data_IF_260058458110
#
_entry.id   IF_260058458110
#
_cell.length_a   1.000
_cell.length_b   1.000
_cell.length_c   1.000
_cell.angle_alpha   90.00
_cell.angle_beta   90.00
_cell.angle_gamma   90.00
#
_symmetry.space_group_name_H-M   'P 1'
#
loop_
_entity.id
_entity.type
_entity.pdbx_description
1 polymer ?
#
# COMPACT_ATOMS: atom_id res chain seq x y z
N UNK A 1 -21.22 13.45 -22.26
CA UNK A 1 -21.76 12.75 -23.55
C UNK A 1 -21.18 11.30 -23.29
N UNK A 2 -19.91 11.03 -23.96
CA UNK A 2 -18.73 9.94 -23.47
C UNK A 2 -18.90 9.35 -21.98
N UNK A 3 -18.56 9.84 -21.13
CA UNK A 3 -18.87 9.88 -19.50
C UNK A 3 -20.31 8.97 -19.47
N UNK A 4 -21.34 9.35 -20.11
CA UNK A 4 -22.67 9.04 -19.63
C UNK A 4 -22.78 7.69 -20.31
N UNK A 5 -22.52 7.78 -21.12
CA UNK A 5 -22.66 6.51 -21.93
C UNK A 5 -21.54 5.42 -21.29
N UNK A 6 -20.43 5.63 -20.62
CA UNK A 6 -19.84 4.96 -19.56
C UNK A 6 -20.33 4.47 -18.89
N UNK A 7 -21.03 5.55 -18.03
CA UNK A 7 -22.19 5.39 -17.04
C UNK A 7 -23.30 4.76 -17.21
N UNK A 8 -23.83 4.06 -18.09
CA UNK A 8 -24.81 3.24 -18.78
C UNK A 8 -24.13 2.23 -18.94
N UNK A 9 -23.14 1.74 -19.74
CA UNK A 9 -22.34 0.31 -19.65
C UNK A 9 -21.80 -0.24 -18.48
N UNK A 10 -21.67 0.22 -17.50
CA UNK A 10 -21.13 0.15 -16.23
C UNK A 10 -22.32 -1.02 -15.51
N UNK A 11 -23.49 -0.19 -15.64
CA UNK A 11 -24.38 -0.31 -15.49
C UNK A 11 -24.47 -2.42 -15.29
N UNK A 12 -24.61 -2.69 -16.55
CA UNK A 12 -24.51 -4.39 -16.97
C UNK A 12 -23.82 -4.47 -18.58
N UNK A 13 -23.70 -5.92 -18.01
CA UNK A 13 -22.98 -6.60 -19.59
C UNK A 13 -23.74 -6.14 -20.63
N UNK A 14 -24.87 -6.54 -20.58
CA UNK A 14 -25.80 -6.17 -22.07
C UNK A 14 -25.95 -4.62 -22.41
N UNK A 15 -26.09 -3.45 -21.21
CA UNK A 15 -26.00 -2.23 -21.76
C UNK A 15 -24.56 -2.00 -22.03
N UNK A 16 -23.64 -2.57 -21.83
CA UNK A 16 -21.94 -2.31 -22.47
C UNK A 16 -22.29 -3.41 -23.93
N UNK A 17 -22.61 -4.29 -24.01
CA UNK A 17 -22.51 -4.84 -25.15
C UNK A 17 -23.13 -3.95 -26.13
N UNK A 18 -24.77 -3.24 -25.63
CA UNK A 18 -25.69 -2.88 -26.92
C UNK A 18 -25.27 -1.10 -27.12
N UNK A 19 -24.44 -0.56 -26.38
CA UNK A 19 -23.49 0.12 -26.81
C UNK A 19 -22.28 0.26 -27.39
N UNK A 20 -21.83 -0.84 -27.65
CA UNK A 20 -20.60 -1.38 -28.29
C UNK A 20 -20.95 -1.84 -29.56
N UNK A 21 -22.23 -2.58 -29.61
CA UNK A 21 -22.79 -3.25 -31.37
C UNK A 21 -22.62 -1.69 -31.81
N UNK A 22 -23.65 -0.55 -31.32
CA UNK A 22 -24.04 0.45 -32.06
C UNK A 22 -22.83 1.08 -32.13
N UNK A 23 -21.55 1.07 -31.96
CA UNK A 23 -20.24 1.81 -32.02
C UNK A 23 -20.32 3.29 -31.45
N UNK A 24 -21.28 3.32 -30.28
CA UNK A 24 -20.83 4.35 -29.44
C UNK A 24 -19.96 4.46 -28.39
N UNK A 25 -19.28 3.28 -28.36
CA UNK A 25 -17.79 3.46 -27.24
C UNK A 25 -16.62 3.47 -28.08
N UNK A 26 -16.80 3.34 -29.49
CA UNK A 26 -15.50 3.64 -30.32
C UNK A 26 -14.76 4.51 -29.82
N UNK A 27 -15.33 5.84 -29.95
CA UNK A 27 -14.78 7.14 -29.40
C UNK A 27 -13.70 6.73 -28.17
N UNK A 28 -13.74 5.57 -27.17
CA UNK A 28 -12.85 5.08 -26.47
C UNK A 28 -11.17 4.61 -26.56
N UNK A 29 -11.32 3.80 -28.28
CA UNK A 29 -10.56 3.08 -28.87
C UNK A 29 -9.76 4.05 -29.44
N UNK A 30 -10.87 4.89 -30.19
CA UNK A 30 -10.30 5.72 -30.85
C UNK A 30 -8.99 7.32 -30.63
N UNK A 31 -9.95 6.91 -29.48
CA UNK A 31 -9.35 8.22 -28.40
C UNK A 31 -8.03 7.87 -27.76
N UNK A 32 -7.70 6.28 -27.33
CA UNK A 32 -6.21 6.14 -27.18
C UNK A 32 -5.04 6.33 -28.10
N UNK A 33 -5.85 6.11 -29.47
CA UNK A 33 -4.60 6.32 -30.38
C UNK A 33 -4.50 8.08 -30.95
N UNK A 34 -5.17 9.01 -30.57
CA UNK A 34 -4.99 10.25 -30.64
C UNK A 34 -3.79 11.05 -29.95
N UNK A 35 -3.31 11.80 -31.38
CA UNK A 35 -2.06 12.80 -31.74
C UNK A 35 -2.26 13.38 -30.19
N UNK A 36 -3.70 13.63 -29.90
CA UNK A 36 -3.83 14.92 -28.78
C UNK A 36 -3.48 13.60 -27.45
N UNK A 37 -2.61 14.55 -26.99
CA UNK A 37 -2.40 13.91 -25.01
C UNK A 37 -3.08 14.33 -24.11
N UNK A 38 -4.54 15.49 -24.06
CA UNK A 38 -5.05 15.68 -23.31
C UNK A 38 -6.13 14.41 -23.64
N UNK A 39 -6.32 14.65 -25.00
CA UNK A 39 -7.55 13.90 -25.47
C UNK A 39 -7.50 12.10 -24.89
N UNK A 40 -5.86 11.50 -24.93
CA UNK A 40 -5.56 10.30 -24.37
C UNK A 40 -5.90 10.12 -23.19
N UNK A 41 -5.17 10.99 -22.37
CA UNK A 41 -5.64 11.04 -21.03
C UNK A 41 -6.85 11.42 -20.69
N UNK A 42 -7.74 12.22 -21.32
CA UNK A 42 -9.11 12.39 -20.29
C UNK A 42 -9.56 10.88 -21.05
N UNK A 43 -9.29 9.88 -21.96
CA UNK A 43 -9.92 8.59 -22.15
C UNK A 43 -9.62 7.77 -21.39
N UNK A 44 -8.12 7.54 -21.07
CA UNK A 44 -7.51 6.97 -20.20
C UNK A 44 -7.97 6.79 -18.72
N UNK A 45 -8.12 8.27 -18.14
CA UNK A 45 -9.10 8.26 -16.56
C UNK A 45 -10.58 7.91 -17.14
N UNK A 46 -11.51 7.57 -18.08
CA UNK A 46 -12.46 7.26 -18.12
C UNK A 46 -12.41 5.99 -18.29
N UNK A 47 -11.28 5.09 -18.42
CA UNK A 47 -11.67 3.60 -18.88
C UNK A 47 -10.93 3.15 -17.59
N UNK A 48 -10.33 4.15 -16.60
CA UNK A 48 -9.74 3.53 -15.45
C UNK A 48 -10.74 3.51 -14.11
N UNK A 49 -12.11 4.56 -14.47
CA UNK A 49 -12.98 4.44 -13.74
C UNK A 49 -13.87 3.01 -14.32
N UNK A 50 -14.35 3.13 -15.76
CA UNK A 50 -15.23 2.04 -16.17
C UNK A 50 -14.31 0.43 -15.83
N UNK A 51 -13.49 0.51 -16.36
CA UNK A 51 -11.95 -0.83 -15.55
C UNK A 51 -12.55 -1.19 -14.54
N UNK A 52 -12.86 -0.47 -13.68
CA UNK A 52 -13.30 -1.21 -12.19
C UNK A 52 -14.42 -2.13 -12.10
N UNK A 53 -15.33 -2.07 -13.00
CA UNK A 53 -16.47 -2.76 -13.06
C UNK A 53 -16.35 -3.80 -14.02
N UNK A 54 -17.09 -4.24 -13.56
CA UNK A 54 -17.09 -6.41 -14.23
C UNK A 54 -17.58 -6.13 -15.85
N UNK A 55 -18.50 -5.51 -16.29
CA UNK A 55 -18.95 -5.02 -17.50
C UNK A 55 -17.70 -3.88 -18.00
N UNK A 56 -17.13 -2.93 -17.25
CA UNK A 56 -15.93 -2.34 -18.05
C UNK A 56 -15.06 -3.44 -18.45
N UNK A 57 -14.15 -4.01 -17.42
CA UNK A 57 -12.80 -4.71 -17.63
C UNK A 57 -13.24 -5.54 -18.94
N UNK A 58 -14.86 -6.50 -18.78
CA UNK A 58 -14.55 -7.54 -19.79
C UNK A 58 -14.61 -6.73 -21.02
N UNK A 59 -15.43 -5.51 -21.27
CA UNK A 59 -15.35 -4.48 -22.46
C UNK A 59 -13.62 -4.66 -22.88
N UNK A 60 -12.75 -3.78 -21.66
CA UNK A 60 -11.22 -3.22 -22.15
C UNK A 60 -10.75 -4.47 -22.95
N UNK A 61 -11.30 -5.77 -22.22
CA UNK A 61 -10.48 -6.85 -22.84
C UNK A 61 -10.44 -7.45 -23.89
N UNK A 62 -12.40 -7.51 -24.48
CA UNK A 62 -12.41 -8.29 -25.66
C UNK A 62 -12.34 -6.65 -26.66
N UNK A 63 -12.68 -5.58 -26.21
CA UNK A 63 -12.39 -4.63 -27.12
C UNK A 63 -11.19 -4.76 -27.96
N UNK A 64 -10.36 -5.02 -26.93
CA UNK A 64 -8.62 -4.95 -27.49
C UNK A 64 -7.82 -3.74 -27.16
N UNK A 65 -8.80 -2.84 -25.87
CA UNK A 65 -8.45 -1.55 -25.36
C UNK A 65 -6.88 -1.94 -24.54
N UNK A 66 -6.97 -3.26 -23.91
CA UNK A 66 -5.53 -3.37 -22.81
C UNK A 66 -4.48 -3.80 -23.80
N UNK A 67 -4.82 -4.63 -24.92
CA UNK A 67 -3.59 -4.57 -25.62
C UNK A 67 -3.24 -3.83 -26.16
N UNK A 68 -3.80 -2.14 -26.86
CA UNK A 68 -3.51 -1.38 -26.90
C UNK A 68 -2.79 -0.47 -26.00
N UNK A 69 -3.27 -0.50 -24.62
CA UNK A 69 -2.80 -0.20 -23.42
C UNK A 69 -0.93 -0.54 -23.39
N UNK A 70 -1.20 -1.89 -23.40
CA UNK A 70 0.08 -2.94 -23.28
C UNK A 70 1.07 -2.20 -24.11
N UNK A 71 0.62 -1.80 -25.05
CA UNK A 71 1.64 -1.41 -26.68
C UNK A 71 2.32 -0.03 -26.32
N UNK A 72 1.32 0.89 -25.86
CA UNK A 72 1.35 2.42 -25.52
C UNK A 72 2.56 2.38 -24.72
N UNK A 73 2.74 1.71 -23.72
CA UNK A 73 3.53 1.47 -22.30
C UNK A 73 4.98 1.30 -23.26
N UNK A 74 4.88 0.09 -24.03
CA UNK A 74 5.92 -0.09 -24.53
C UNK A 74 6.65 0.80 -25.11
N UNK A 75 6.25 1.49 -26.14
CA UNK A 75 6.57 2.69 -27.06
C UNK A 75 7.06 3.68 -26.39
N UNK A 76 6.41 4.50 -25.60
CA UNK A 76 6.14 5.46 -24.73
C UNK A 76 7.18 6.15 -23.91
N UNK A 77 7.59 4.63 -23.41
CA UNK A 77 8.18 4.67 -21.75
C UNK A 77 9.09 5.96 -21.59
N UNK A 78 9.86 6.51 -22.87
CA UNK A 78 11.20 7.63 -22.87
C UNK A 78 10.41 8.81 -23.61
N UNK A 79 9.21 8.93 -23.90
CA UNK A 79 8.83 10.14 -24.65
C UNK A 79 7.79 10.90 -24.08
N UNK A 80 6.83 10.00 -23.38
CA UNK A 80 5.23 10.63 -22.27
C UNK A 80 5.37 10.27 -21.28
N UNK A 81 5.67 11.05 -20.28
CA UNK A 81 5.40 10.01 -18.67
C UNK A 81 4.43 10.72 -18.76
N UNK A 82 3.02 11.66 -18.63
CA UNK A 82 1.84 11.64 -18.21
C UNK A 82 0.98 10.63 -18.87
N UNK A 83 0.95 10.65 -20.12
CA UNK A 83 0.74 9.29 -20.57
C UNK A 83 0.74 8.25 -19.88
N UNK A 84 1.88 7.66 -19.70
CA UNK A 84 2.84 6.32 -18.77
C UNK A 84 1.99 6.58 -17.55
N UNK A 85 1.92 8.21 -16.81
CA UNK A 85 1.04 7.69 -15.32
C UNK A 85 -0.16 7.77 -15.39
N UNK A 86 -0.64 7.77 -16.12
CA UNK A 86 -2.45 7.50 -16.49
C UNK A 86 -2.11 6.07 -16.70
N UNK A 87 -1.73 5.28 -17.26
CA UNK A 87 -1.53 4.43 -17.39
C UNK A 87 -0.96 3.62 -16.46
N UNK A 88 -0.38 3.83 -15.66
CA UNK A 88 0.39 2.69 -14.58
C UNK A 88 -0.92 3.22 -13.56
N UNK A 89 -1.65 4.30 -13.84
CA UNK A 89 -2.45 4.21 -12.39
C UNK A 89 -4.03 3.90 -12.67
N UNK A 90 -4.12 2.99 -13.87
CA UNK A 90 -5.07 2.20 -14.42
C UNK A 90 -5.34 0.83 -14.39
N UNK A 91 -3.52 0.33 -14.21
CA UNK A 91 -3.43 -0.88 -13.99
C UNK A 91 -3.50 -0.94 -12.41
N UNK A 92 -2.83 -0.13 -11.86
CA UNK A 92 -3.28 -0.30 -10.34
C UNK A 92 -4.48 -0.04 -9.82
N UNK A 93 -5.45 0.86 -10.42
CA UNK A 93 -6.98 0.67 -10.30
C UNK A 93 -7.83 -0.57 -10.64
N UNK A 94 -7.40 -1.04 -11.72
CA UNK A 94 -7.87 -2.16 -12.06
C UNK A 94 -7.79 -3.54 -11.25
N UNK A 95 -6.15 -3.80 -10.46
CA UNK A 95 -5.64 -4.56 -9.49
C UNK A 95 -6.34 -4.36 -8.39
N UNK A 96 -6.88 -3.27 -7.94
CA UNK A 96 -7.13 -2.72 -6.57
C UNK A 96 -8.57 -2.90 -6.76
N UNK A 97 -9.25 -3.26 -8.15
CA UNK A 97 -10.62 -3.70 -8.05
C UNK A 97 -11.48 -5.37 -7.71
N UNK A 98 -12.10 -5.25 -6.58
CA UNK A 98 -12.68 -7.13 -6.55
C UNK A 98 -13.34 -7.60 -7.94
N UNK A 99 -13.52 -6.64 -8.62
CA UNK A 99 -14.77 -6.97 -9.57
C UNK A 99 -13.73 -7.36 -10.72
N UNK A 100 -12.71 -7.65 -10.39
CA UNK A 100 -11.72 -7.70 -11.95
C UNK A 100 -10.90 -8.87 -11.71
N UNK A 101 -10.60 -9.85 -12.59
CA UNK A 101 -9.59 -10.70 -12.50
C UNK A 101 -8.35 -10.79 -12.59
N UNK A 102 -7.71 -9.57 -11.77
CA UNK A 102 -6.62 -8.85 -12.26
C UNK A 102 -5.34 -10.17 -13.13
N UNK A 103 -4.96 -11.12 -11.77
CA UNK A 103 -4.27 -11.88 -12.64
C UNK A 103 -4.83 -12.62 -13.71
N UNK A 104 -6.31 -12.93 -14.49
CA UNK A 104 -6.08 -12.82 -16.02
C UNK A 104 -5.33 -11.83 -16.85
N UNK A 105 -5.59 -10.82 -16.57
CA UNK A 105 -5.00 -9.75 -17.81
C UNK A 105 -3.68 -9.39 -17.06
N UNK A 106 -2.94 -9.71 -16.17
CA UNK A 106 -1.64 -10.04 -16.01
C UNK A 106 -0.73 -11.21 -17.32
N UNK A 107 -1.35 -12.24 -16.68
CA UNK A 107 -0.77 -13.44 -17.90
C UNK A 107 -1.24 -12.89 -19.24
N UNK A 108 -1.93 -12.17 -19.74
CA UNK A 108 -2.32 -12.13 -20.98
C UNK A 108 -1.66 -10.65 -21.49
N UNK A 109 -1.33 -9.72 -20.73
CA UNK A 109 -1.05 -8.32 -21.14
C UNK A 109 0.63 -7.86 -20.36
N UNK A 110 1.00 -8.56 -19.63
CA UNK A 110 2.37 -8.76 -18.95
C UNK A 110 2.37 -7.81 -18.07
N UNK A 111 1.37 -7.17 -17.60
CA UNK A 111 1.20 -5.70 -16.59
C UNK A 111 2.23 -5.63 -15.80
N UNK A 112 2.60 -6.25 -14.57
CA UNK A 112 3.59 -6.33 -13.59
C UNK A 112 5.20 -6.39 -14.72
N UNK A 113 5.52 -7.06 -15.76
CA UNK A 113 6.62 -7.18 -16.23
C UNK A 113 6.51 -5.13 -16.41
N UNK A 114 5.52 -4.88 -17.17
CA UNK A 114 5.62 -3.57 -17.47
C UNK A 114 5.83 -1.93 -16.63
N UNK A 115 5.45 -2.69 -15.46
CA UNK A 115 5.35 -1.70 -13.82
C UNK A 115 6.41 -1.85 -13.39
N UNK A 116 7.26 -3.25 -13.39
CA UNK A 116 8.36 -3.62 -13.33
C UNK A 116 9.63 -2.81 -14.01
N UNK A 117 9.45 -2.53 -15.06
CA UNK A 117 10.75 -1.57 -16.04
C UNK A 117 10.45 -0.35 -15.92
N UNK A 118 9.16 -0.04 -15.31
CA UNK A 118 8.62 1.69 -14.58
C UNK A 118 9.05 1.71 -13.15
N UNK A 119 9.62 0.94 -12.18
CA UNK A 119 9.36 0.87 -11.05
C UNK A 119 9.54 1.27 -10.14
N UNK A 120 9.89 3.26 -10.70
CA UNK A 120 9.95 4.22 -9.51
C UNK A 120 8.43 4.67 -9.63
N UNK A 121 7.78 5.20 -10.88
CA UNK A 121 6.72 5.67 -11.45
C UNK A 121 5.38 4.58 -10.95
N UNK A 122 5.97 3.43 -11.10
CA UNK A 122 4.82 2.33 -10.73
C UNK A 122 4.51 2.33 -9.25
N UNK A 123 5.60 2.09 -8.63
CA UNK A 123 5.28 2.14 -7.06
C UNK A 123 3.93 2.15 -6.83
N UNK A 124 3.51 2.78 -6.62
CA UNK A 124 1.53 3.20 -5.78
C UNK A 124 0.70 1.73 -6.59
N UNK A 125 1.33 1.84 -8.03
CA UNK A 125 0.21 0.71 -8.38
C UNK A 125 0.57 -0.55 -8.23
N UNK A 126 1.82 -1.09 -7.73
CA UNK A 126 2.30 -2.02 -6.97
C UNK A 126 2.10 -2.49 -6.17
N UNK A 127 1.72 -1.07 -5.22
CA UNK A 127 0.94 -1.26 -4.02
C UNK A 127 -0.71 -1.21 -3.98
N UNK A 128 -1.00 -0.42 -4.76
CA UNK A 128 -2.73 -0.75 -4.93
C UNK A 128 -3.15 -2.28 -4.95
N UNK A 129 -2.32 -2.78 -6.14
CA UNK A 129 -2.44 -4.53 -6.93
C UNK A 129 -2.12 -5.24 -5.87
N UNK A 130 -1.00 -4.96 -4.91
CA UNK A 130 -0.96 -6.57 -3.97
C UNK A 130 -1.36 -6.00 -2.88
N UNK A 131 -2.36 -4.99 -2.33
CA UNK A 131 -3.13 -4.30 -1.15
C UNK A 131 -4.56 -5.06 -1.61
N UNK A 132 -4.63 -6.74 -2.70
CA UNK A 132 -5.93 -6.72 -2.96
C UNK A 132 -5.49 -7.97 -2.31
N UNK A 133 -6.31 -8.65 -1.44
CA UNK A 133 -6.20 -10.00 -1.17
C UNK A 133 -6.19 -11.07 -2.44
N UNK A 134 -6.70 -11.05 -3.36
CA UNK A 134 -6.98 -11.75 -4.26
C UNK A 134 -5.43 -11.96 -5.30
N UNK A 135 -4.97 -10.66 -5.09
CA UNK A 135 -3.59 -10.52 -5.99
C UNK A 135 -2.44 -10.24 -5.24
N UNK A 136 -2.52 -10.55 -3.82
CA UNK A 136 -1.10 -10.07 -3.16
C UNK A 136 -0.36 -11.26 -3.13
N UNK A 137 -0.64 -12.39 -3.27
CA UNK A 137 0.14 -13.84 -3.46
C UNK A 137 0.89 -13.55 -5.02
N UNK A 138 -0.07 -13.22 -6.38
CA UNK A 138 0.50 -13.20 -7.31
C UNK A 138 1.33 -11.74 -7.27
N UNK A 139 1.25 -10.83 -6.90
CA UNK A 139 2.45 -10.10 -7.14
C UNK A 139 3.46 -9.70 -6.06
N UNK A 140 3.62 -10.71 -4.73
CA UNK A 140 4.10 -11.02 -3.67
C UNK A 140 5.38 -12.07 -4.30
N UNK A 141 5.24 -12.87 -5.14
CA UNK A 141 6.03 -13.89 -5.76
C UNK A 141 6.04 -13.58 -6.99
N UNK A 142 6.19 -12.00 -7.98
CA UNK A 142 6.96 -11.55 -9.05
C UNK A 142 8.26 -11.22 -9.31
N UNK A 143 8.52 -11.40 -10.43
CA UNK A 143 9.86 -10.80 -10.45
C UNK A 143 9.63 -8.89 -9.82
N UNK A 144 8.94 -8.43 -10.03
CA UNK A 144 8.62 -7.09 -10.01
C UNK A 144 8.14 -7.01 -8.52
N UNK A 145 7.87 -7.86 -7.79
CA UNK A 145 8.54 -8.02 -6.09
C UNK A 145 9.84 -7.84 -6.00
N UNK A 146 10.70 -8.31 -6.15
CA UNK A 146 11.85 -8.64 -6.10
C UNK A 146 12.61 -6.77 -6.56
N UNK A 147 12.38 -6.48 -7.53
CA UNK A 147 12.96 -5.68 -8.44
C UNK A 147 12.34 -4.28 -7.25
N UNK A 148 10.94 -4.38 -6.83
CA UNK A 148 10.52 -3.34 -5.49
C UNK A 148 11.08 -3.26 -4.25
N UNK A 149 11.64 -4.80 -3.84
CA UNK A 149 12.45 -4.87 -2.97
C UNK A 149 13.68 -4.51 -2.83
N UNK A 150 14.13 -4.69 -4.31
CA UNK A 150 15.77 -4.28 -4.67
C UNK A 150 16.32 -2.69 -4.36
N UNK A 151 14.78 -1.95 -4.67
CA UNK A 151 15.50 -0.12 -5.00
C UNK A 151 15.78 0.02 -3.49
N UNK A 152 14.97 0.10 -2.43
CA UNK A 152 14.96 0.82 -1.17
C UNK A 152 16.27 1.42 -0.93
N UNK A 153 17.44 0.50 -1.01
CA UNK A 153 18.26 1.24 -0.25
C UNK A 153 19.10 2.40 -1.41
N UNK A 154 18.76 2.43 -2.86
CA UNK A 154 18.94 3.29 -3.89
C UNK A 154 17.56 4.78 -3.72
N UNK A 155 16.86 4.90 -3.31
CA UNK A 155 15.99 5.32 -3.40
C UNK A 155 15.95 7.06 -1.99
N UNK A 156 15.97 8.10 -3.02
CA UNK A 156 15.99 9.53 -2.01
C UNK A 156 15.16 9.08 -1.53
N UNK A 157 15.05 10.58 -0.62
CA UNK A 157 13.87 10.51 0.45
C UNK A 157 12.80 10.96 0.39
N UNK A 158 12.14 11.68 -0.57
CA UNK A 158 10.81 11.58 -1.53
C UNK A 158 10.16 10.50 -1.91
N UNK A 159 11.26 9.61 -2.47
CA UNK A 159 10.70 8.22 -3.09
C UNK A 159 10.65 7.10 -2.39
N UNK A 160 11.28 6.99 -1.11
CA UNK A 160 11.10 5.94 0.17
C UNK A 160 9.94 6.73 0.90
N UNK A 161 9.17 7.72 0.94
CA UNK A 161 7.97 8.05 1.23
C UNK A 161 6.71 6.94 0.26
N UNK A 162 6.49 7.49 -1.08
CA UNK A 162 5.73 6.62 -2.25
C UNK A 162 6.28 5.20 -2.25
N UNK A 163 7.50 4.79 -1.60
CA UNK A 163 7.67 2.90 -1.34
C UNK A 163 7.24 2.66 -0.01
N UNK A 164 7.20 3.58 0.61
CA UNK A 164 6.70 2.50 2.32
C UNK A 164 5.40 2.95 2.38
N UNK A 165 4.25 3.83 1.48
CA UNK A 165 3.21 4.17 1.37
C UNK A 165 2.69 2.55 0.29
N UNK A 166 3.40 2.49 -0.76
CA UNK A 166 2.79 1.26 -1.29
C UNK A 166 3.30 -0.22 -0.59
N UNK A 167 4.10 -0.18 0.06
CA UNK A 167 4.87 -0.97 1.44
C UNK A 167 3.26 -1.66 1.77
N UNK A 168 3.14 -0.43 2.60
CA UNK A 168 2.22 -0.48 3.27
C UNK A 168 0.35 -1.04 2.86
N UNK A 169 0.25 -0.87 1.97
CA UNK A 169 -0.81 -0.87 0.98
C UNK A 169 -0.34 -2.40 0.70
N UNK A 170 0.52 -3.12 0.65
CA UNK A 170 0.63 -4.31 0.24
C UNK A 170 0.29 -5.16 1.28
N UNK A 171 0.77 -4.85 2.92
CA UNK A 171 0.52 -5.14 4.15
C UNK A 171 -0.76 -5.26 4.79
N UNK A 172 -1.64 -4.44 3.78
CA UNK A 172 -2.56 -4.08 4.38
C UNK A 172 -4.18 -4.24 3.42
N UNK A 173 -3.43 -5.97 2.64
CA UNK A 173 -4.06 -6.52 1.80
C UNK A 173 -5.72 -7.28 2.40
N UNK A 174 -5.59 -7.41 3.43
CA UNK A 174 -6.55 -7.85 4.17
C UNK A 174 -6.72 -7.23 6.09
N UNK A 175 -7.75 -6.54 6.50
CA UNK A 175 -7.74 -6.31 7.48
C UNK A 175 -7.92 -7.20 8.52
N UNK A 176 -8.21 -8.32 8.19
CA UNK A 176 -8.19 -9.45 9.14
C UNK A 176 -7.53 -10.75 8.26
N UNK A 177 -6.68 -10.59 8.69
CA UNK A 177 -5.64 -11.80 7.68
C UNK A 177 -5.90 -13.40 8.23
N UNK A 178 -6.43 -14.04 6.55
CA UNK A 178 -5.97 -15.52 6.88
C UNK A 178 -4.65 -16.35 7.34
N UNK A 179 -4.72 -17.49 7.99
CA UNK A 179 -3.69 -18.20 8.03
C UNK A 179 -2.63 -18.03 6.90
N UNK A 180 -2.83 -18.21 5.67
CA UNK A 180 -2.68 -18.44 4.01
C UNK A 180 -2.25 -17.06 4.59
N UNK A 181 -2.84 -15.86 3.87
CA UNK A 181 -2.62 -14.53 4.11
C UNK A 181 -1.40 -14.23 4.59
N UNK A 182 -1.90 -14.13 6.16
CA UNK A 182 -0.57 -14.37 6.80
C UNK A 182 1.05 -14.65 6.67
N UNK A 183 0.93 -16.36 6.45
CA UNK A 183 2.00 -16.78 5.62
C UNK A 183 2.73 -15.97 4.30
N UNK A 184 1.69 -15.80 3.38
CA UNK A 184 1.94 -14.76 2.24
C UNK A 184 3.12 -13.60 2.60
N UNK A 185 2.18 -12.46 3.42
CA UNK A 185 3.10 -12.00 3.84
C UNK A 185 4.42 -12.08 4.71
N UNK A 186 4.57 -12.92 5.50
CA UNK A 186 5.72 -13.24 6.16
C UNK A 186 6.82 -13.76 4.98
N UNK A 187 6.40 -14.37 4.17
CA UNK A 187 7.32 -15.06 3.27
C UNK A 187 7.92 -13.57 2.40
N UNK A 188 6.96 -12.48 1.76
CA UNK A 188 7.52 -11.32 1.47
C UNK A 188 8.00 -10.29 1.96
N UNK A 189 7.66 -10.42 3.43
CA UNK A 189 8.31 -9.72 4.52
C UNK A 189 9.62 -10.43 4.71
N UNK A 190 10.28 -11.66 4.44
CA UNK A 190 11.24 -12.06 4.81
C UNK A 190 12.18 -11.77 3.30
N UNK A 191 11.82 -11.34 2.17
CA UNK A 191 12.43 -10.56 1.29
C UNK A 191 13.08 -9.50 1.51
N UNK A 192 12.86 -8.89 2.54
CA UNK A 192 12.92 -7.27 2.95
C UNK A 192 14.12 -7.72 3.64
N UNK A 193 14.39 -8.83 4.67
CA UNK A 193 15.57 -9.21 5.14
C UNK A 193 17.00 -9.46 3.96
N UNK A 194 18.16 -8.85 3.82
CA UNK A 194 19.07 -8.96 3.35
C UNK A 194 20.50 -9.33 4.23
N UNK A 195 20.80 -10.32 4.45
CA UNK A 195 21.80 -10.71 5.42
C UNK A 195 23.38 -10.02 5.18
N UNK A 196 23.03 -9.08 4.68
CA UNK A 196 24.43 -7.48 4.28
C UNK A 196 23.89 -6.41 5.02
N UNK A 197 23.01 -6.46 5.65
CA UNK A 197 22.19 -5.09 6.22
C UNK A 197 21.64 -5.52 7.13
N UNK A 198 21.53 -4.30 7.58
CA UNK A 198 20.71 -3.65 9.57
C UNK A 198 19.28 -4.82 9.14
N UNK A 199 18.56 -5.54 10.06
CA UNK A 199 17.64 -5.82 10.07
C UNK A 199 16.35 -4.66 9.40
N UNK A 200 15.38 -5.28 9.11
CA UNK A 200 14.33 -4.51 8.34
C UNK A 200 13.87 -3.44 9.06
N UNK A 201 13.38 -3.92 10.21
CA UNK A 201 12.65 -3.35 11.24
C UNK A 201 12.99 -2.08 11.87
N UNK A 202 14.52 -2.35 12.21
CA UNK A 202 15.85 -1.45 12.44
C UNK A 202 16.02 -0.09 11.24
N UNK A 203 15.95 -0.32 9.97
CA UNK A 203 15.96 0.69 9.04
C UNK A 203 14.94 1.04 9.14
N UNK A 204 13.34 0.73 9.27
CA UNK A 204 12.40 1.21 9.38
C UNK A 204 11.95 2.20 10.49
N UNK A 205 12.60 1.82 11.34
CA UNK A 205 12.63 2.75 12.82
C UNK A 205 13.12 3.57 12.39
N UNK A 206 14.61 3.96 11.70
CA UNK A 206 15.11 5.26 11.35
C UNK A 206 14.27 5.79 10.90
N UNK A 207 13.50 5.51 9.71
CA UNK A 207 12.74 6.34 8.79
C UNK A 207 11.67 6.92 9.82
N UNK A 208 10.76 5.74 10.83
CA UNK A 208 9.54 6.46 11.40
C UNK A 208 10.45 7.35 12.85
N UNK A 209 11.42 7.46 13.05
CA UNK A 209 12.05 8.38 14.06
C UNK A 209 12.51 9.92 13.25
N UNK A 210 12.34 9.55 12.06
CA UNK A 210 13.07 11.09 10.98
C UNK A 210 11.85 12.06 11.64
N UNK A 211 13.21 13.29 11.29
CA UNK A 211 12.47 14.90 11.41
C UNK A 211 11.40 15.53 10.19
N UNK A 212 11.50 14.39 9.39
CA UNK A 212 10.78 15.23 8.40
C UNK A 212 9.08 14.37 8.29
N UNK A 213 8.20 15.04 8.50
CA UNK A 213 6.86 14.27 9.32
C UNK A 213 6.11 13.47 7.75
N UNK A 214 6.45 13.92 6.82
CA UNK A 214 6.20 12.77 5.63
C UNK A 214 6.66 11.24 5.93
N UNK A 215 7.77 11.34 6.52
CA UNK A 215 9.18 10.29 6.04
C UNK A 215 8.58 9.21 7.26
N UNK A 216 8.11 10.13 8.19
CA UNK A 216 7.88 9.35 9.58
C UNK A 216 6.47 8.51 9.77
N UNK A 217 5.26 9.19 9.47
CA UNK A 217 4.11 8.65 9.18
C UNK A 217 3.83 7.86 7.98
N UNK A 218 5.19 7.95 6.70
CA UNK A 218 4.91 6.66 5.81
C UNK A 218 5.66 5.42 6.45
N UNK A 219 6.34 5.57 7.04
CA UNK A 219 7.18 4.42 8.12
C UNK A 219 6.33 3.67 9.29
N UNK A 220 5.72 4.81 10.29
CA UNK A 220 4.30 4.45 10.71
C UNK A 220 3.65 3.40 10.41
N UNK A 221 3.14 4.17 8.86
CA UNK A 221 1.81 3.33 8.03
C UNK A 221 2.26 2.19 7.85
N UNK A 222 3.98 1.31 7.70
CA UNK A 222 4.08 0.27 7.27
C UNK A 222 3.86 -0.55 8.93
N UNK A 223 4.63 0.34 9.68
CA UNK A 223 4.45 -0.46 11.38
C UNK A 223 3.18 -0.70 11.32
N UNK A 224 1.82 -0.06 11.45
CA UNK A 224 0.40 -0.20 11.25
C UNK A 224 0.30 -0.93 10.93
N UNK A 225 0.77 -1.51 9.23
CA UNK A 225 -0.77 -2.55 8.53
C UNK A 225 0.52 -3.69 8.67
N UNK A 226 1.74 -4.06 9.53
CA UNK A 226 2.72 -4.81 10.16
C UNK A 226 1.92 -5.71 11.21
N UNK A 227 1.30 -4.60 12.02
CA UNK A 227 0.67 -5.67 13.55
C UNK A 227 -0.29 -6.33 13.23
N UNK A 228 -0.93 -6.26 12.41
CA UNK A 228 -2.13 -6.84 11.92
C UNK A 228 -1.45 -8.59 12.11
N UNK A 229 -0.60 -8.49 11.80
CA UNK A 229 0.28 -10.08 11.53
C UNK A 229 1.08 -10.41 12.98
N UNK A 230 0.04 -11.96 12.90
CA UNK A 230 0.56 -12.28 14.42
C UNK A 230 2.48 -11.94 14.44
N UNK A 231 3.05 -12.67 13.19
CA UNK A 231 4.52 -12.63 12.87
C UNK A 231 4.76 -11.00 12.96
N UNK A 232 4.03 -10.14 12.52
CA UNK A 232 4.66 -8.81 12.77
C UNK A 232 4.62 -8.29 14.01
N UNK A 233 3.82 -8.47 15.02
CA UNK A 233 3.94 -8.63 16.30
C UNK A 233 4.48 -8.87 16.66
N UNK A 234 4.97 -10.48 16.80
CA UNK A 234 6.38 -10.95 16.99
C UNK A 234 7.85 -10.28 16.91
N UNK A 235 7.92 -10.08 15.65
CA UNK A 235 9.48 -9.37 15.11
C UNK A 235 9.21 -8.03 15.92
N UNK A 236 8.33 -6.96 16.11
CA UNK A 236 8.48 -5.63 16.67
C UNK A 236 8.83 -6.13 18.40
N UNK A 237 8.03 -7.33 18.76
CA UNK A 237 8.51 -7.49 20.29
C UNK A 237 9.71 -8.10 21.02
N UNK A 238 10.47 -8.90 19.46
CA UNK A 238 11.98 -9.31 19.39
C UNK A 238 12.58 -8.02 19.63
N UNK A 239 12.17 -7.03 18.88
CA UNK A 239 13.10 -5.71 18.46
C UNK A 239 13.05 -5.05 19.89
N UNK A 240 13.79 -4.53 20.18
CA UNK A 240 14.38 -3.72 21.83
C UNK A 240 13.48 -1.97 21.29
N UNK A 241 14.28 -1.72 20.67
CA UNK A 241 14.31 -0.38 20.10
C UNK A 241 12.66 -0.01 19.26
N UNK A 242 12.02 -1.09 18.63
CA UNK A 242 11.12 -0.64 18.40
C UNK A 242 9.78 -0.48 19.57
N UNK A 243 10.03 -1.69 20.36
CA UNK A 243 8.92 -1.41 22.09
C UNK A 243 9.32 -0.13 22.81
N UNK A 244 10.79 0.75 22.57
CA UNK A 244 11.19 1.68 23.28
C UNK A 244 10.64 2.98 22.51
N UNK A 245 10.87 2.66 21.12
CA UNK A 245 10.29 3.61 20.75
C UNK A 245 8.52 3.67 20.27
N UNK A 246 8.24 2.61 20.84
CA UNK A 246 6.10 3.04 21.16
C UNK A 246 6.12 3.45 22.39
N UNK A 247 6.84 3.29 23.36
CA UNK A 247 6.95 3.49 25.11
C UNK A 247 6.87 4.89 24.37
N UNK A 248 7.99 5.50 24.08
CA UNK A 248 8.36 6.58 24.58
C UNK A 248 7.42 7.94 24.15
N UNK A 249 7.05 8.88 25.26
CA UNK A 249 6.68 10.53 25.13
C UNK A 249 7.32 11.22 24.24
N UNK A 250 7.82 10.92 23.61
CA UNK A 250 8.22 12.18 23.08
C UNK A 250 7.16 13.47 22.85
N UNK A 251 8.01 14.57 23.63
CA UNK A 251 6.93 15.85 23.15
C UNK A 251 7.56 16.55 21.99
N UNK A 252 8.29 16.29 20.67
CA UNK A 252 8.72 16.86 19.81
C UNK A 252 7.84 16.16 18.86
N UNK A 253 6.99 14.54 18.90
CA UNK A 253 6.21 14.22 17.90
C UNK A 253 4.97 14.59 17.72
N UNK A 254 4.56 14.95 16.13
CA UNK A 254 3.46 15.84 16.10
C UNK A 254 2.30 15.05 16.15
N UNK A 255 0.92 15.73 16.38
CA UNK A 255 -0.04 14.94 17.17
C UNK A 255 -0.68 13.52 15.92
N UNK A 256 -0.37 14.21 14.59
CA UNK A 256 -0.85 12.57 14.07
C UNK A 256 0.41 11.55 14.29
N UNK A 257 1.30 11.52 14.49
CA UNK A 257 2.90 10.66 15.11
C UNK A 257 1.99 10.12 16.38
N UNK A 258 1.83 10.57 17.20
CA UNK A 258 1.27 10.03 18.99
C UNK A 258 -0.20 9.57 18.54
N UNK A 259 -0.82 10.18 17.65
CA UNK A 259 -2.14 9.00 17.07
C UNK A 259 -2.07 7.82 16.75
N UNK A 260 -0.91 7.98 15.40
CA UNK A 260 -0.32 6.80 14.52
C UNK A 260 0.18 5.56 15.65
N UNK A 261 0.90 6.33 16.57
CA UNK A 261 1.81 5.14 17.67
C UNK A 261 0.97 4.42 18.23
N UNK A 262 -0.25 5.11 18.89
CA UNK A 262 -0.84 4.85 19.82
C UNK A 262 -1.88 3.90 19.22
N UNK A 263 -2.10 4.30 17.77
CA UNK A 263 -3.46 2.99 17.12
C UNK A 263 -2.29 1.37 16.58
N UNK A 264 -0.86 1.67 16.86
CA UNK A 264 -0.15 0.47 16.78
C UNK A 264 -0.14 -0.21 17.70
N UNK A 265 0.06 0.76 18.89
CA UNK A 265 0.16 -0.11 20.34
C UNK A 265 -1.32 -1.14 20.70
N UNK A 266 -2.64 0.04 20.29
CA UNK A 266 -3.81 -0.39 20.34
C UNK A 266 -4.24 -2.05 19.36
N UNK A 267 -3.64 -1.76 18.29
CA UNK A 267 -3.27 -3.04 17.37
C UNK A 267 -2.55 -4.71 17.37
N UNK A 268 -1.46 -4.15 18.23
CA UNK A 268 -0.38 -4.60 19.01
C UNK A 268 -1.13 -5.48 20.11
N UNK A 269 -1.88 -5.54 21.01
CA UNK A 269 -2.52 -5.44 22.39
C UNK A 269 -3.56 -6.73 21.22
N UNK A 270 -4.92 -6.25 20.45
CA UNK A 270 -5.68 -6.78 19.73
C UNK A 270 -5.25 -8.14 18.99
N UNK A 271 -4.08 -7.67 18.43
CA UNK A 271 -3.51 -9.07 17.54
C UNK A 271 -2.78 -9.77 18.54
N UNK A 272 -2.30 -9.94 19.60
CA UNK A 272 -1.36 -10.35 20.28
C UNK A 272 -2.54 -11.14 20.96
N UNK A 273 -3.79 -10.75 21.50
CA UNK A 273 -4.80 -11.38 22.20
C UNK A 273 -5.45 -12.41 21.25
N UNK A 274 -5.25 -12.08 20.34
CA UNK A 274 -6.30 -12.79 19.40
C UNK A 274 -5.48 -14.18 18.57
N UNK A 275 -4.21 -13.92 18.23
CA UNK A 275 -3.09 -14.71 18.53
C UNK A 275 -2.67 -16.01 19.53
N UNK A 276 -2.88 -15.34 20.98
CA UNK A 276 -2.59 -16.16 21.99
C UNK A 276 -3.99 -17.25 22.37
N UNK A 277 -5.19 -16.56 21.97
CA UNK A 277 -6.43 -17.42 21.81
C UNK A 277 -6.64 -18.79 21.22
N UNK A 278 -6.20 -18.25 19.54
CA UNK A 278 -6.14 -18.85 18.59
C UNK A 278 -4.97 -20.36 18.70
N UNK A 279 -4.28 -19.78 18.98
CA UNK A 279 -3.20 -20.73 18.92
C UNK A 279 -2.33 -21.26 19.84
N UNK A 280 -2.56 -20.12 21.23
CA UNK A 280 -1.83 -20.58 22.47
C UNK A 280 -0.54 -19.91 22.54
N UNK A 281 0.25 -19.51 21.54
CA UNK A 281 1.36 -18.84 20.94
C UNK A 281 1.62 -17.44 21.94
N UNK A 282 1.91 -16.83 22.56
CA UNK A 282 2.50 -15.95 23.22
C UNK A 282 3.59 -14.82 21.91
N UNK A 283 3.21 -13.96 21.92
CA UNK A 283 3.97 -13.54 20.72
C UNK A 283 4.22 -11.80 21.41
N UNK A 284 4.16 -11.50 22.35
CA UNK A 284 5.05 -10.52 23.09
C UNK A 284 5.18 -11.35 25.08
N UNK A 285 6.03 -10.59 25.48
CA UNK A 285 6.28 -11.22 26.76
C UNK A 285 5.15 -10.16 28.15
N UNK A 286 5.28 -10.80 28.87
CA UNK A 286 4.35 -10.14 29.98
C UNK A 286 4.76 -9.16 30.28
N UNK A 287 5.89 -8.59 30.43
CA UNK A 287 6.00 -7.44 30.81
C UNK A 287 5.98 -5.94 29.76
N UNK A 288 6.15 -6.61 28.17
CA UNK A 288 5.66 -5.95 27.29
C UNK A 288 4.58 -5.56 27.11
N UNK A 289 3.80 -6.82 27.60
CA UNK A 289 2.40 -6.49 26.83
C UNK A 289 1.41 -5.45 28.37
N UNK A 290 1.39 -5.72 28.95
CA UNK A 290 1.89 -4.73 30.77
C UNK A 290 2.27 -3.22 30.06
N UNK A 291 3.47 -3.11 29.81
CA UNK A 291 3.83 -2.01 29.62
C UNK A 291 2.90 -0.96 28.91
N UNK A 292 2.20 -1.87 27.84
CA UNK A 292 1.28 -0.95 26.39
C UNK A 292 0.20 -1.05 27.05
N UNK A 293 -0.11 -2.07 27.26
CA UNK A 293 -1.34 -1.55 27.86
C UNK A 293 -1.86 -0.46 28.82
N UNK A 294 -0.34 -0.07 30.20
CA UNK A 294 -0.32 0.54 30.52
C UNK A 294 -0.14 2.02 29.40
N UNK A 295 0.38 2.24 28.46
CA UNK A 295 0.40 3.60 27.60
C UNK A 295 -1.21 3.64 26.68
N UNK A 296 -1.64 2.31 27.12
CA UNK A 296 -3.38 2.22 26.01
C UNK A 296 -4.07 3.25 26.96
N UNK A 297 -4.25 2.53 28.23
CA UNK A 297 -4.88 2.88 29.52
C UNK A 297 -4.68 4.96 29.78
N UNK A 298 -3.51 5.30 29.36
CA UNK A 298 -2.94 6.34 29.38
C UNK A 298 -3.46 7.28 28.54
N UNK A 299 -4.24 6.63 27.27
CA UNK A 299 -4.23 7.45 26.06
C UNK A 299 -2.78 8.32 25.46
N UNK A 300 -2.69 8.47 23.87
CA UNK A 300 -2.26 9.01 23.36
C UNK A 300 -1.20 10.45 23.94
N UNK A 301 -2.05 11.20 24.49
CA UNK A 301 -1.72 12.99 24.98
C UNK A 301 -1.24 13.14 26.00
N UNK A 302 -1.52 11.51 27.36
CA UNK A 302 -0.91 11.81 28.78
C UNK A 302 0.61 12.35 28.52
N UNK A 303 0.54 13.44 29.84
CA UNK A 303 1.53 14.25 30.05
C UNK A 303 1.98 13.61 31.37
N UNK A 304 2.70 13.06 31.99
CA UNK A 304 3.52 12.87 33.90
C UNK A 304 3.68 14.21 34.38
N UNK A 305 2.22 14.96 35.10
CA UNK A 305 3.11 16.09 35.95
C UNK A 305 3.85 15.96 36.64
N UNK A 306 4.94 17.08 36.02
CA UNK A 306 6.23 16.88 36.71
C UNK A 306 5.88 18.07 37.89
N UNK A 307 6.05 17.78 39.22
CA UNK A 307 5.58 18.91 40.10
C UNK A 307 7.08 19.89 40.24
N UNK A 308 7.71 20.41 39.66
CA UNK A 308 8.42 21.56 39.82
C UNK A 308 7.74 22.13 40.86
N UNK A 309 8.64 21.86 42.12
CA UNK A 309 8.56 22.02 43.35
C UNK A 309 9.68 23.23 43.68
N UNK A 310 9.37 24.60 42.76
CA UNK A 310 10.45 26.05 43.09
C UNK A 310 10.30 25.75 44.21
N UNK A 311 11.47 25.55 45.15
CA UNK A 311 12.51 26.31 46.47
C UNK A 311 12.61 27.35 46.24
N UNK A 312 12.03 28.79 46.80
CA UNK A 312 12.21 29.83 46.93
C UNK A 312 12.94 29.54 48.48
N UNK A 313 14.50 29.30 48.58
CA UNK A 313 15.40 30.10 49.34
C UNK A 313 14.52 31.10 49.78
N UNK A 314 13.56 31.41 51.25
CA UNK A 314 13.87 32.18 52.32
C UNK A 314 15.06 32.10 52.74
N UNK A 315 16.46 33.02 52.36
CA UNK A 315 17.10 33.33 53.32
C UNK A 315 16.66 34.66 53.89
N UNK A 316 16.62 34.20 55.19
CA UNK A 316 16.22 35.32 56.40
C UNK A 316 17.82 35.59 57.35
#
# INVERSE_FOLDING_TARGET
>A
MLETLVGLASQSLEASKALDSTGLMEPLRAGLASADILTRFNIIEILAEFGTTTPGSEYLDSSGILAQIANVVQEEAQQDSLGVTAILKLYGQLGASEHVDFVSLDMKYQILNQLERLLVESMAAIGLIGGNVQNVEWVTQSPCAETFVGVFGSLTRDLKVAWFHSLAQIFSCSPEPSPETEQLVARFYSQLERPDQSPFMARLLVSAKSRTPELAMAALSVLRSLVHFGFGVQKMGADRDAIMFLVERNSQDSHAEKVAKFEIIDTILQTSQNVQSATGTQVLTAEQASRLELIRRQGPFFLRATATVSIQDMAA
#
